data_IF_248436739317
#
_entry.id   IF_248436739317
#
_cell.length_a   1.000
_cell.length_b   1.000
_cell.length_c   1.000
_cell.angle_alpha   90.00
_cell.angle_beta   90.00
_cell.angle_gamma   90.00
#
_symmetry.space_group_name_H-M   'P 1'
#
loop_
_entity.id
_entity.type
_entity.pdbx_description
1 polymer ?
#
# COMPACT_ATOMS: atom_id res chain seq x y z
N UNK A 1 -14.28 26.69 -2.03
CA UNK A 1 -14.39 26.05 -3.20
C UNK A 1 -13.42 24.63 -2.62
N UNK A 2 -14.36 23.28 -2.92
CA UNK A 2 -13.56 21.99 -2.58
C UNK A 2 -12.55 21.75 -3.56
N UNK A 3 -11.38 20.68 -2.98
CA UNK A 3 -11.04 20.02 -3.88
C UNK A 3 -11.66 19.63 -4.95
N UNK A 4 -12.69 18.80 -4.95
CA UNK A 4 -13.65 18.44 -5.76
C UNK A 4 -14.27 19.65 -7.15
N UNK A 5 -14.79 20.55 -6.37
CA UNK A 5 -15.34 21.72 -7.12
C UNK A 5 -14.31 22.45 -7.90
N UNK A 6 -12.67 22.30 -7.35
CA UNK A 6 -12.09 22.59 -8.48
C UNK A 6 -11.66 22.10 -9.49
N UNK A 7 -11.38 20.08 -9.34
CA UNK A 7 -11.08 19.64 -10.24
C UNK A 7 -12.10 19.29 -11.24
N UNK A 8 -13.18 19.80 -11.09
CA UNK A 8 -14.42 19.66 -12.16
C UNK A 8 -14.45 20.71 -12.53
N UNK A 9 -14.20 22.11 -12.23
CA UNK A 9 -14.32 23.44 -12.96
C UNK A 9 -12.89 23.66 -13.83
N UNK A 10 -11.76 23.13 -13.29
CA UNK A 10 -10.67 23.07 -14.35
C UNK A 10 -9.71 21.90 -15.17
N UNK A 11 -10.34 20.91 -14.46
CA UNK A 11 -9.27 19.56 -15.27
C UNK A 11 -10.20 19.11 -15.94
N UNK A 12 -10.06 19.55 -17.36
CA UNK A 12 -11.34 19.46 -18.71
C UNK A 12 -11.13 18.16 -19.35
N UNK A 13 -9.33 17.97 -19.86
CA UNK A 13 -8.81 17.77 -20.98
C UNK A 13 -7.59 16.83 -20.49
N UNK A 14 -7.04 16.23 -21.68
CA UNK A 14 -5.97 15.19 -21.39
C UNK A 14 -6.24 14.54 -20.48
N UNK A 15 -4.89 14.34 -19.36
CA UNK A 15 -4.85 13.22 -18.10
C UNK A 15 -5.22 13.88 -17.33
N UNK A 16 -6.00 15.71 -17.22
CA UNK A 16 -6.38 16.16 -15.92
C UNK A 16 -7.81 15.95 -15.96
N UNK A 17 -8.45 15.64 -17.64
CA UNK A 17 -9.81 14.94 -17.34
C UNK A 17 -10.06 13.77 -17.21
N UNK A 18 -9.13 12.84 -17.40
CA UNK A 18 -8.86 11.16 -17.07
C UNK A 18 -9.07 11.52 -15.39
N UNK A 19 -8.32 12.25 -15.07
CA UNK A 19 -8.07 12.30 -13.22
C UNK A 19 -9.65 12.77 -13.00
N UNK A 20 -10.61 13.52 -13.26
CA UNK A 20 -11.71 14.12 -13.16
C UNK A 20 -12.70 13.50 -13.44
N UNK A 21 -12.43 12.69 -14.52
CA UNK A 21 -13.44 11.53 -14.85
C UNK A 21 -14.00 10.86 -13.85
N UNK A 22 -12.18 10.29 -13.75
CA UNK A 22 -12.21 8.70 -12.28
C UNK A 22 -12.86 8.68 -11.27
N UNK A 23 -12.47 10.54 -11.03
CA UNK A 23 -13.14 11.22 -9.22
C UNK A 23 -14.38 11.09 -9.62
N UNK A 24 -15.36 11.32 -10.43
CA UNK A 24 -16.57 11.51 -10.10
C UNK A 24 -17.35 9.37 -10.52
N UNK A 25 -16.42 8.93 -11.37
CA UNK A 25 -16.62 7.63 -11.34
C UNK A 25 -16.44 6.66 -9.80
N UNK A 26 -15.72 6.72 -9.20
CA UNK A 26 -15.06 6.12 -8.63
C UNK A 26 -16.23 6.51 -7.13
N UNK A 27 -16.54 8.12 -6.98
CA UNK A 27 -17.73 8.10 -6.42
C UNK A 27 -18.60 7.59 -6.24
N UNK A 28 -19.31 7.85 -7.47
CA UNK A 28 -20.73 7.47 -7.62
C UNK A 28 -20.55 5.42 -7.68
N UNK A 29 -19.33 4.84 -8.26
CA UNK A 29 -19.16 3.38 -7.64
C UNK A 29 -19.46 3.27 -5.71
N UNK A 30 -18.53 4.21 -4.98
CA UNK A 30 -18.89 4.20 -3.64
C UNK A 30 -19.95 4.34 -3.37
N UNK A 31 -20.83 5.28 -3.49
CA UNK A 31 -21.92 5.62 -3.56
C UNK A 31 -23.22 4.72 -3.67
N UNK A 32 -22.93 3.17 -4.61
CA UNK A 32 -23.73 2.40 -4.78
C UNK A 32 -23.21 1.36 -3.88
N UNK A 33 -23.08 1.10 -2.88
CA UNK A 33 -22.20 0.07 -1.91
C UNK A 33 -21.17 -0.49 -2.65
N UNK A 34 -19.77 0.16 -3.66
CA UNK A 34 -19.22 -0.34 -3.87
C UNK A 34 -17.98 -0.51 -2.71
N UNK A 35 -17.24 -1.70 -2.80
CA UNK A 35 -15.99 -1.54 -1.65
C UNK A 35 -14.83 -1.42 -2.59
N UNK A 36 -13.78 -1.25 -2.33
CA UNK A 36 -12.48 -0.56 -2.90
C UNK A 36 -11.33 -0.60 -1.61
N UNK A 37 -10.44 -1.64 -3.08
CA UNK A 37 -9.33 -1.93 -2.28
C UNK A 37 -8.03 -1.22 -3.17
N UNK A 38 -7.23 -0.23 -2.76
CA UNK A 38 -5.99 0.21 -2.98
C UNK A 38 -4.48 -0.52 -3.04
N UNK A 39 -3.92 -0.44 -4.09
CA UNK A 39 -2.42 -0.55 -3.93
C UNK A 39 -1.92 0.63 -3.60
N UNK A 40 -0.53 -0.27 -2.92
CA UNK A 40 0.37 0.87 -2.50
C UNK A 40 1.51 0.37 -3.26
N UNK A 41 2.37 0.53 -4.61
CA UNK A 41 3.41 0.51 -4.65
C UNK A 41 4.20 1.92 -4.27
N UNK A 42 5.18 1.42 -5.26
CA UNK A 42 6.23 2.82 -5.03
C UNK A 42 6.45 3.41 -3.37
N UNK A 43 7.04 4.60 -3.38
CA UNK A 43 7.32 4.70 -1.97
C UNK A 43 6.53 6.13 -0.84
N UNK A 44 4.94 5.23 -1.22
CA UNK A 44 3.96 6.44 -1.37
C UNK A 44 3.80 6.61 0.49
N UNK A 45 4.27 5.60 1.40
CA UNK A 45 4.33 5.77 2.96
C UNK A 45 5.61 6.74 3.50
N UNK A 46 6.67 6.76 2.59
CA UNK A 46 7.98 8.08 2.56
C UNK A 46 7.34 9.05 2.07
N UNK A 47 6.54 8.82 0.94
CA UNK A 47 5.70 9.96 0.66
C UNK A 47 4.35 10.64 1.34
N UNK A 48 4.45 10.06 2.67
CA UNK A 48 3.50 10.66 3.89
C UNK A 48 2.04 10.90 2.97
N UNK A 49 1.58 9.51 2.23
CA UNK A 49 0.36 9.50 1.84
C UNK A 49 -0.59 9.37 3.04
N UNK A 50 -0.07 8.92 4.10
CA UNK A 50 -1.16 8.26 4.75
C UNK A 50 -2.05 9.87 5.82
N UNK A 51 -1.28 11.29 5.66
CA UNK A 51 -2.19 12.21 5.87
C UNK A 51 -3.67 12.47 4.72
N UNK A 52 -3.64 11.73 3.95
CA UNK A 52 -4.94 11.94 3.18
C UNK A 52 -5.91 9.97 3.16
N UNK A 53 -4.32 8.95 3.06
CA UNK A 53 -5.07 7.75 2.84
C UNK A 53 -5.90 7.63 4.34
N UNK A 54 -5.39 8.28 5.98
CA UNK A 54 -5.72 7.68 7.16
C UNK A 54 -7.13 8.03 7.59
N UNK A 55 -7.36 9.79 6.48
CA UNK A 55 -8.67 9.92 6.57
C UNK A 55 -9.84 9.21 5.95
N UNK A 56 -9.68 8.73 4.75
CA UNK A 56 -10.30 7.84 4.17
C UNK A 56 -10.52 6.72 4.32
N UNK A 57 -9.50 5.92 5.34
CA UNK A 57 -9.54 4.42 6.16
C UNK A 57 -10.80 4.83 7.27
N UNK A 58 -10.41 6.01 7.78
CA UNK A 58 -11.47 6.42 8.92
C UNK A 58 -13.25 6.35 8.76
N UNK A 59 -13.15 6.95 7.66
CA UNK A 59 -14.49 6.81 6.64
C UNK A 59 -14.97 6.33 6.20
N UNK A 60 -14.39 4.50 5.78
CA UNK A 60 -14.71 3.38 5.68
C UNK A 60 -14.97 3.62 4.04
N UNK A 61 -14.15 4.65 3.37
CA UNK A 61 -13.67 4.84 1.85
C UNK A 61 -13.06 4.03 1.33
N UNK A 62 -11.99 3.42 2.18
CA UNK A 62 -11.20 2.28 1.76
C UNK A 62 -11.61 0.83 2.34
N UNK A 63 -11.38 -0.28 1.76
CA UNK A 63 -11.88 -1.42 2.65
C UNK A 63 -11.05 -2.54 2.51
N UNK A 64 -9.42 -2.38 1.90
CA UNK A 64 -8.47 -3.40 1.66
C UNK A 64 -7.09 -3.13 1.42
N UNK A 65 -6.40 -2.97 1.94
CA UNK A 65 -5.05 -2.50 0.76
C UNK A 65 -4.36 -3.76 0.38
N UNK A 66 -3.63 -3.63 -0.38
CA UNK A 66 -2.60 -4.90 -1.16
C UNK A 66 -1.18 -3.77 -1.04
N UNK A 67 0.04 -3.65 -0.50
CA UNK A 67 0.45 -3.27 -0.65
C UNK A 67 2.43 -3.94 -0.95
N UNK A 68 3.32 -3.71 -1.21
CA UNK A 68 4.81 -3.88 -0.71
C UNK A 68 4.87 -3.89 0.92
N UNK A 69 6.27 -4.27 1.07
CA UNK A 69 6.52 -4.60 2.30
C UNK A 69 7.30 -3.44 2.74
N UNK A 70 8.02 -2.47 1.92
CA UNK A 70 8.27 -0.86 2.24
C UNK A 70 7.04 -0.04 2.08
N UNK A 71 5.77 -0.39 1.89
CA UNK A 71 5.18 0.58 2.26
C UNK A 71 4.71 0.19 3.55
N UNK A 72 4.30 -0.98 4.04
CA UNK A 72 3.88 -1.93 5.12
C UNK A 72 4.84 -1.12 6.49
N UNK A 73 6.37 -0.68 6.01
CA UNK A 73 6.82 -0.61 7.40
C UNK A 73 7.36 1.00 7.71
N UNK A 74 7.33 1.21 6.44
CA UNK A 74 7.66 3.45 5.83
C UNK A 74 6.51 3.90 7.03
N UNK A 75 5.76 3.49 6.84
CA UNK A 75 4.50 4.75 7.41
C UNK A 75 4.76 4.68 9.18
N UNK A 76 5.37 3.52 9.44
CA UNK A 76 5.96 2.33 11.47
C UNK A 76 6.54 3.58 11.43
N UNK A 77 7.90 3.41 10.60
CA UNK A 77 9.05 4.04 10.75
C UNK A 77 9.23 5.60 10.95
N UNK A 78 8.10 5.98 9.69
CA UNK A 78 7.81 7.79 9.80
C UNK A 78 7.43 8.07 11.11
N UNK A 79 6.36 7.09 11.63
CA UNK A 79 5.41 7.29 12.44
C UNK A 79 6.61 7.58 14.52
N UNK A 80 7.56 6.40 14.01
CA UNK A 80 8.47 6.42 15.60
C UNK A 80 9.79 7.41 14.92
N UNK A 81 10.13 8.02 13.67
CA UNK A 81 11.18 8.65 13.94
C UNK A 81 10.87 9.83 13.01
N UNK A 82 9.84 10.35 12.40
CA UNK A 82 9.62 11.89 11.65
C UNK A 82 10.66 13.25 11.53
N UNK A 83 10.98 13.64 13.11
CA UNK A 83 11.57 14.77 12.73
C UNK A 83 13.17 14.29 12.68
N UNK A 84 13.90 13.09 12.67
CA UNK A 84 14.84 12.62 12.45
C UNK A 84 14.88 11.97 10.88
N UNK A 85 14.11 12.36 9.93
CA UNK A 85 13.70 11.78 8.56
C UNK A 85 14.59 13.49 7.69
N UNK A 86 15.52 13.35 6.86
CA UNK A 86 16.25 14.24 6.40
C UNK A 86 15.46 14.83 5.17
N UNK A 87 15.15 15.89 4.41
CA UNK A 87 14.82 16.28 3.27
C UNK A 87 15.77 16.85 2.70
N UNK A 88 16.03 16.42 1.31
CA UNK A 88 16.89 16.60 0.64
C UNK A 88 17.06 17.48 -0.74
N UNK A 89 16.57 18.56 -0.70
CA UNK A 89 15.92 19.49 -1.52
C UNK A 89 16.54 19.32 -3.23
N UNK A 90 17.72 19.13 -3.36
CA UNK A 90 18.70 18.80 -4.32
C UNK A 90 19.24 17.71 -4.59
N UNK A 91 18.02 16.78 -4.83
CA UNK A 91 18.28 15.43 -5.19
C UNK A 91 19.08 14.47 -5.86
N UNK A 92 18.16 15.69 -7.58
CA UNK A 92 18.91 15.29 -8.64
C UNK A 92 20.42 15.75 -8.93
N UNK A 93 20.63 16.44 -8.45
CA UNK A 93 22.29 16.67 -8.39
C UNK A 93 22.87 15.74 -7.24
N UNK A 94 22.32 15.05 -6.65
CA UNK A 94 23.51 14.07 -5.42
C UNK A 94 24.37 13.48 -6.16
N UNK A 95 25.60 13.60 -6.17
CA UNK A 95 26.50 12.37 -6.09
C UNK A 95 26.45 10.90 -5.58
N UNK A 96 27.39 10.70 -5.87
CA UNK A 96 27.86 8.90 -5.33
C UNK A 96 28.54 9.23 -3.72
N UNK A 97 29.45 10.47 -3.56
CA UNK A 97 30.23 10.97 -2.49
C UNK A 97 29.17 11.17 -1.63
N UNK A 98 27.86 11.84 -1.74
CA UNK A 98 26.65 12.75 -0.68
C UNK A 98 25.94 11.27 -0.41
N UNK A 99 26.05 10.06 -1.29
CA UNK A 99 25.12 9.06 -0.72
C UNK A 99 26.13 8.49 -0.08
N UNK A 100 27.80 8.49 0.07
CA UNK A 100 28.57 7.80 1.07
C UNK A 100 28.40 8.99 2.10
N UNK A 101 27.94 9.50 2.15
CA UNK A 101 28.14 10.37 3.82
C UNK A 101 26.63 10.39 4.50
N UNK A 102 25.34 9.97 3.27
CA UNK A 102 24.28 9.58 4.19
C UNK A 102 24.34 8.75 4.89
N UNK A 103 24.89 7.34 4.22
CA UNK A 103 25.46 6.15 4.52
C UNK A 103 26.04 6.26 6.15
N UNK A 104 27.34 6.76 5.44
CA UNK A 104 28.45 6.99 7.15
C UNK A 104 27.61 8.03 8.18
N UNK A 105 26.48 8.10 7.68
CA UNK A 105 25.68 9.08 9.27
C UNK A 105 24.60 8.14 9.39
N UNK A 106 24.52 7.18 8.97
CA UNK A 106 23.32 5.96 8.97
C UNK A 106 22.06 6.82 8.08
N UNK A 107 21.86 7.33 7.22
CA UNK A 107 20.73 7.53 6.95
C UNK A 107 20.82 6.50 5.71
N UNK A 108 19.24 6.05 4.99
CA UNK A 108 18.86 5.77 3.91
C UNK A 108 18.02 6.21 3.42
N UNK A 109 18.38 6.54 1.89
CA UNK A 109 18.30 7.48 0.73
C UNK A 109 16.85 7.18 -0.06
N UNK A 110 15.84 7.50 -0.07
CA UNK A 110 14.29 7.30 -1.03
C UNK A 110 14.35 8.61 -1.37
N UNK A 111 14.49 8.54 -3.12
CA UNK A 111 14.32 9.96 -3.85
C UNK A 111 15.05 11.47 -2.55
N UNK A 112 14.33 12.02 -2.65
CA UNK A 112 14.92 13.47 -1.76
C UNK A 112 14.27 13.69 -0.28
N UNK A 113 14.30 12.38 0.27
CA UNK A 113 14.06 12.10 1.62
C UNK A 113 15.13 11.08 2.07
N UNK A 114 15.76 11.11 3.63
CA UNK A 114 16.88 9.91 3.76
C UNK A 114 16.40 9.44 5.28
N UNK A 115 15.85 8.60 5.36
CA UNK A 115 16.10 7.76 6.53
C UNK A 115 16.27 7.22 7.56
N UNK A 116 16.29 7.65 8.94
CA UNK A 116 17.13 7.13 9.90
C UNK A 116 17.38 5.79 10.39
N UNK A 117 18.38 5.17 10.27
CA UNK A 117 18.34 3.45 10.40
C UNK A 117 18.63 2.97 11.96
N UNK A 118 19.03 3.94 12.53
CA UNK A 118 19.65 3.72 14.55
C UNK A 118 17.66 3.90 14.55
N UNK A 119 17.04 5.65 14.66
CA UNK A 119 15.85 6.60 15.32
C UNK A 119 14.78 5.23 14.79
N UNK A 120 14.61 4.88 13.37
CA UNK A 120 13.45 4.42 12.61
C UNK A 120 13.84 2.63 12.96
N UNK A 121 14.74 2.19 11.97
CA UNK A 121 14.47 0.82 11.84
C UNK A 121 14.96 0.30 12.92
N UNK A 122 15.84 0.69 13.75
CA UNK A 122 16.41 -0.25 14.89
C UNK A 122 15.96 -0.42 15.77
N UNK A 123 15.18 0.65 16.58
CA UNK A 123 14.05 0.79 17.45
C UNK A 123 13.01 -0.24 16.76
N UNK A 124 12.47 -0.16 15.90
CA UNK A 124 11.82 -0.64 15.39
C UNK A 124 11.72 -2.34 15.41
N UNK A 125 12.78 -2.88 14.92
CA UNK A 125 13.23 -3.88 15.27
C UNK A 125 13.56 -4.69 16.62
N UNK A 126 13.71 -3.95 17.68
CA UNK A 126 13.56 -4.13 19.00
C UNK A 126 12.53 -4.37 19.45
N UNK A 127 11.25 -4.39 18.86
CA UNK A 127 10.02 -3.85 19.69
C UNK A 127 9.61 -5.24 18.95
N UNK A 128 9.77 -5.69 17.34
CA UNK A 128 9.10 -6.75 16.22
C UNK A 128 9.74 -7.67 17.40
N UNK A 129 11.09 -7.97 17.37
CA UNK A 129 11.94 -9.11 17.50
C UNK A 129 11.37 -9.85 18.97
N UNK A 130 10.49 -8.90 19.92
CA UNK A 130 10.39 -9.35 21.54
C UNK A 130 8.82 -10.08 21.27
N UNK A 131 7.85 -9.27 20.30
CA UNK A 131 6.85 -10.27 19.58
C UNK A 131 7.13 -11.19 18.53
N UNK A 132 8.15 -11.41 17.83
CA UNK A 132 8.30 -12.72 17.65
C UNK A 132 8.72 -13.64 18.24
N UNK A 133 9.53 -13.53 18.94
CA UNK A 133 10.11 -14.56 20.14
C UNK A 133 8.66 -15.35 20.96
N UNK A 134 7.73 -14.29 21.26
CA UNK A 134 6.64 -14.47 22.25
C UNK A 134 5.49 -15.24 21.23
N UNK A 135 5.41 -14.77 19.91
CA UNK A 135 5.09 -15.79 18.54
C UNK A 135 5.45 -17.09 18.44
N UNK A 136 6.88 -17.56 18.60
CA UNK A 136 7.66 -18.17 18.62
C UNK A 136 7.54 -19.67 20.10
N UNK A 137 7.69 -18.95 21.09
CA UNK A 137 7.24 -19.51 22.07
C UNK A 137 5.38 -19.81 22.10
N UNK A 138 4.69 -19.17 21.83
CA UNK A 138 3.49 -19.91 21.59
C UNK A 138 2.78 -20.32 20.15
N UNK A 139 3.94 -20.55 19.58
CA UNK A 139 3.63 -21.55 18.04
C UNK A 139 2.44 -20.77 17.47
N UNK A 140 2.39 -19.45 17.49
CA UNK A 140 1.29 -18.56 17.45
C UNK A 140 2.08 -18.23 15.50
N UNK A 141 1.20 -17.94 14.35
CA UNK A 141 1.68 -17.49 12.93
C UNK A 141 0.62 -16.56 12.76
N UNK A 142 1.30 -15.32 12.44
CA UNK A 142 0.81 -14.21 11.61
C UNK A 142 0.99 -13.76 10.54
N UNK A 143 0.32 -12.82 9.80
CA UNK A 143 0.54 -12.46 8.91
C UNK A 143 1.74 -10.99 9.27
N UNK A 144 2.63 -10.53 8.54
CA UNK A 144 3.22 -8.94 8.75
C UNK A 144 2.48 -7.96 9.46
N UNK A 145 1.27 -7.60 8.73
CA UNK A 145 0.50 -6.71 9.15
C UNK A 145 -0.03 -6.85 10.16
N UNK A 146 -0.47 -7.95 11.29
CA UNK A 146 -0.77 -8.18 12.46
C UNK A 146 0.23 -8.14 13.59
N UNK A 147 1.27 -8.26 12.99
CA UNK A 147 2.49 -7.85 14.08
C UNK A 147 2.39 -6.60 14.28
N UNK A 148 2.27 -5.72 13.44
CA UNK A 148 2.50 -4.30 13.23
C UNK A 148 1.35 -3.72 13.60
N UNK A 149 -0.16 -4.12 13.87
CA UNK A 149 -1.13 -3.64 14.58
C UNK A 149 -1.14 -4.08 15.74
N UNK A 150 -0.58 -5.08 16.22
CA UNK A 150 -0.42 -5.61 17.64
C UNK A 150 0.82 -4.43 18.32
N UNK A 151 2.01 -4.07 17.84
CA UNK A 151 2.35 -3.41 17.90
C UNK A 151 2.01 -1.89 17.77
N UNK A 152 0.91 -1.25 17.03
CA UNK A 152 0.52 -0.04 17.39
C UNK A 152 -0.08 0.24 18.21
N UNK A 153 -1.29 -0.80 18.45
CA UNK A 153 -2.31 -1.05 19.06
C UNK A 153 -1.89 -1.09 21.07
N UNK A 154 -0.86 -2.15 21.01
CA UNK A 154 -0.75 -2.19 22.57
C UNK A 154 1.08 -2.65 22.65
N UNK A 155 1.64 -1.70 21.98
CA UNK A 155 3.05 -1.62 22.19
C UNK A 155 3.66 -0.44 23.03
N UNK A 156 4.02 -0.11 23.72
CA UNK A 156 5.10 0.95 24.18
C UNK A 156 5.62 1.55 23.59
N UNK A 157 4.77 2.49 22.50
CA UNK A 157 5.92 3.14 21.71
C UNK A 157 6.25 4.43 21.83
N UNK A 158 7.20 4.94 21.86
CA UNK A 158 7.64 6.24 21.83
C UNK A 158 7.11 7.04 20.23
N UNK A 159 6.22 7.28 19.99
CA UNK A 159 5.61 8.09 19.20
C UNK A 159 6.28 9.63 18.62
N UNK A 160 6.65 9.85 17.61
CA UNK A 160 7.76 11.17 17.39
C UNK A 160 6.26 12.25 16.60
N UNK A 161 5.33 11.31 14.98
CA UNK A 161 4.53 11.38 14.31
C UNK A 161 3.21 11.80 14.42
N UNK A 162 2.73 12.20 13.80
CA UNK A 162 1.08 11.72 14.82
C UNK A 162 0.56 10.95 14.08
N UNK A 163 -0.04 10.61 14.78
CA UNK A 163 -0.79 9.15 14.69
C UNK A 163 -2.12 9.23 13.99
N UNK A 164 -2.58 10.35 14.02
CA UNK A 164 -3.60 10.89 12.90
C UNK A 164 -3.46 10.91 11.76
N UNK A 165 -2.21 10.90 11.06
CA UNK A 165 -1.01 11.11 9.91
C UNK A 165 -1.34 9.68 9.56
N UNK A 166 -1.19 8.58 10.28
CA UNK A 166 -0.55 7.33 9.69
C UNK A 166 -1.44 6.54 9.23
N UNK A 167 -1.14 5.59 8.18
CA UNK A 167 -2.43 5.01 7.63
C UNK A 167 -2.70 3.57 7.94
N UNK A 168 -1.48 3.33 8.50
CA UNK A 168 -1.37 2.10 9.37
C UNK A 168 -2.40 2.11 10.58
N UNK A 169 -1.97 3.31 11.19
CA UNK A 169 -2.48 3.42 12.58
C UNK A 169 -4.20 3.43 11.99
N UNK A 170 -4.93 3.96 11.41
CA UNK A 170 -6.35 4.21 11.33
C UNK A 170 -6.44 2.95 10.02
N UNK A 171 -5.77 2.24 10.05
CA UNK A 171 -5.86 0.68 9.26
C UNK A 171 -6.09 -0.53 10.48
N UNK A 172 -5.13 -0.20 11.84
CA UNK A 172 -5.20 -0.68 13.00
C UNK A 172 -6.20 -1.12 13.32
N UNK A 173 -6.69 0.51 13.67
CA UNK A 173 -8.12 0.77 14.51
C UNK A 173 -9.28 -0.02 14.06
N UNK A 174 -9.33 0.63 12.70
CA UNK A 174 -10.27 0.08 11.59
C UNK A 174 -10.17 -1.94 11.48
N UNK A 175 -9.20 -2.47 12.46
CA UNK A 175 -9.12 -3.76 11.70
C UNK A 175 -9.28 -3.80 10.01
N UNK A 176 -8.64 -3.26 9.51
CA UNK A 176 -8.45 -2.70 7.72
C UNK A 176 -7.91 -4.50 7.16
N UNK A 177 -8.36 -5.18 6.23
CA UNK A 177 -7.57 -6.19 5.85
C UNK A 177 -6.32 -5.31 4.87
N UNK A 178 -5.06 -6.26 4.90
CA UNK A 178 -3.56 -5.88 4.33
C UNK A 178 -3.15 -6.79 3.66
N UNK A 179 -3.03 -7.12 2.30
CA UNK A 179 -1.87 -8.02 1.57
C UNK A 179 -0.62 -7.44 1.57
N UNK A 180 0.41 -8.08 2.14
CA UNK A 180 1.63 -7.95 1.47
C UNK A 180 2.58 -8.91 1.21
N UNK A 181 1.87 -9.25 -0.25
CA UNK A 181 3.32 -10.08 -1.22
C UNK A 181 4.42 -9.81 -1.06
N UNK A 182 5.14 -10.80 -1.18
CA UNK A 182 7.08 -10.37 -1.43
C UNK A 182 7.15 -9.84 -0.28
N UNK A 183 6.92 -9.70 1.31
CA UNK A 183 7.06 -9.39 2.59
C UNK A 183 8.46 -9.90 2.89
N UNK A 184 8.93 -10.40 2.32
CA UNK A 184 10.69 -10.97 2.42
C UNK A 184 11.49 -9.46 1.54
N UNK A 185 10.76 -9.14 0.49
CA UNK A 185 11.67 -7.81 -0.16
C UNK A 185 11.36 -6.45 0.74
N UNK A 186 11.64 -6.70 1.87
CA UNK A 186 11.48 -5.30 3.20
C UNK A 186 12.46 -5.54 4.43
N UNK A 187 12.73 -4.23 4.60
CA UNK A 187 13.44 -4.17 5.39
C UNK A 187 13.32 -4.97 7.24
N UNK A 188 12.01 -5.08 7.82
CA UNK A 188 11.76 -6.06 8.61
C UNK A 188 11.49 -7.68 7.95
N UNK A 189 11.41 -7.61 6.79
CA UNK A 189 11.42 -9.01 6.26
C UNK A 189 12.92 -9.61 6.21
N UNK A 190 13.95 -8.82 6.08
CA UNK A 190 15.63 -9.23 5.94
C UNK A 190 15.58 -9.30 7.46
N UNK A 191 15.43 -8.41 8.35
CA UNK A 191 15.67 -8.48 9.62
C UNK A 191 15.16 -9.77 9.87
N UNK A 192 13.99 -10.23 9.90
CA UNK A 192 13.56 -12.01 10.62
C UNK A 192 14.37 -12.71 10.10
N UNK A 193 14.71 -12.67 8.80
CA UNK A 193 15.60 -13.54 8.23
C UNK A 193 16.80 -13.76 9.33
N UNK A 194 17.56 -12.49 9.15
CA UNK A 194 18.94 -12.23 9.69
C UNK A 194 18.99 -13.51 10.92
N UNK A 195 17.83 -12.82 11.99
CA UNK A 195 17.69 -13.76 13.00
C UNK A 195 17.60 -14.87 13.41
N UNK A 196 16.67 -15.39 11.95
CA UNK A 196 16.81 -16.52 12.30
C UNK A 196 18.21 -17.40 11.93
N UNK A 197 18.83 -16.62 10.55
CA UNK A 197 20.35 -16.87 10.90
C UNK A 197 21.64 -17.00 11.98
N UNK A 198 21.28 -16.03 12.91
CA UNK A 198 22.13 -15.89 14.04
C UNK A 198 21.74 -16.57 15.29
N UNK A 199 20.47 -17.64 15.13
CA UNK A 199 19.69 -18.42 15.73
C UNK A 199 19.38 -17.43 16.78
N UNK A 200 18.88 -16.09 16.68
CA UNK A 200 17.90 -15.72 17.88
C UNK A 200 16.51 -16.16 17.78
N UNK A 201 15.93 -16.75 16.83
CA UNK A 201 15.06 -17.39 16.21
C UNK A 201 15.16 -18.32 15.67
N UNK A 202 14.09 -19.60 15.86
CA UNK A 202 14.34 -21.02 15.56
C UNK A 202 14.21 -21.13 14.06
N UNK A 203 13.37 -20.06 13.97
CA UNK A 203 12.31 -20.50 12.45
C UNK A 203 11.66 -18.76 11.99
N UNK A 204 11.49 -18.88 10.94
CA UNK A 204 10.62 -17.41 10.14
C UNK A 204 9.35 -18.18 9.91
N UNK A 205 8.98 -19.13 10.26
CA UNK A 205 7.60 -20.03 9.98
C UNK A 205 6.24 -19.46 10.72
N UNK A 206 7.26 -18.25 11.93
CA UNK A 206 6.62 -17.45 12.52
C UNK A 206 5.28 -16.44 11.93
N UNK A 207 5.67 -15.99 10.60
CA UNK A 207 5.08 -15.24 9.63
C UNK A 207 5.14 -15.60 8.83
N UNK A 208 3.53 -15.55 8.28
CA UNK A 208 2.86 -16.15 7.19
C UNK A 208 3.17 -15.49 5.35
N UNK A 209 3.26 -16.25 4.70
CA UNK A 209 3.40 -16.20 3.76
C UNK A 209 2.76 -15.67 2.67
N UNK A 210 3.68 -14.99 1.65
CA UNK A 210 2.47 -14.58 0.34
C UNK A 210 1.74 -15.69 -0.28
N UNK A 211 1.86 -16.96 -0.68
CA UNK A 211 0.75 -18.08 -0.65
C UNK A 211 -0.43 -17.49 0.52
N UNK A 212 0.23 -18.07 1.84
CA UNK A 212 -1.16 -17.69 2.67
C UNK A 212 -2.04 -16.32 2.85
N UNK A 213 -1.39 -15.31 2.31
CA UNK A 213 -2.09 -13.98 1.90
C UNK A 213 -2.80 -14.11 0.53
N UNK A 214 -2.57 -14.92 -0.35
CA UNK A 214 -3.55 -15.10 -1.94
C UNK A 214 -4.77 -16.08 -0.92
N UNK A 215 -4.54 -16.89 -0.24
CA UNK A 215 -5.58 -17.75 0.59
C UNK A 215 -6.53 -16.63 1.16
N UNK A 216 -5.55 -15.93 2.21
CA UNK A 216 -6.49 -14.73 2.70
C UNK A 216 -7.17 -13.66 1.83
N UNK A 217 -7.06 -13.59 0.89
CA UNK A 217 -7.31 -12.17 -0.12
C UNK A 217 -8.52 -13.16 -0.73
N UNK A 218 -8.62 -14.36 -1.35
CA UNK A 218 -9.33 -15.04 -2.22
C UNK A 218 -10.69 -15.15 -0.86
N UNK A 219 -10.56 -15.54 0.40
CA UNK A 219 -11.50 -15.22 1.71
C UNK A 219 -12.40 -13.80 1.81
N UNK A 220 -11.60 -12.78 1.55
CA UNK A 220 -11.56 -11.95 2.20
C UNK A 220 -12.91 -11.14 0.60
N UNK A 221 -12.09 -11.56 -0.79
CA UNK A 221 -12.98 -11.28 -2.34
C UNK A 221 -14.45 -12.11 -2.12
N UNK A 222 -14.58 -13.09 -1.48
CA UNK A 222 -15.53 -14.21 -1.43
C UNK A 222 -16.59 -13.61 -0.45
N UNK A 223 -16.23 -12.91 0.91
CA UNK A 223 -16.97 -12.89 2.29
C UNK A 223 -18.63 -11.94 1.88
N UNK A 224 -18.54 -11.90 1.22
CA UNK A 224 -19.57 -11.07 0.54
C UNK A 224 -19.94 -11.04 -1.11
N UNK A 225 -21.15 -10.04 -1.38
CA UNK A 225 -21.59 -10.42 -3.16
C UNK A 225 -21.37 -8.35 -3.34
N UNK A 226 -20.53 -7.53 -2.77
CA UNK A 226 -20.55 -6.28 -2.69
C UNK A 226 -19.43 -6.26 -3.83
N UNK A 227 -19.94 -5.06 -4.74
CA UNK A 227 -19.27 -4.40 -6.20
C UNK A 227 -17.81 -4.68 -5.27
N UNK A 228 -17.07 -4.89 -6.14
CA UNK A 228 -15.63 -4.67 -5.61
C UNK A 228 -14.58 -4.17 -6.69
N UNK A 229 -13.82 -3.07 -6.40
CA UNK A 229 -13.09 -2.36 -7.05
C UNK A 229 -11.61 -2.56 -6.94
N UNK A 230 -10.90 -1.74 -7.71
CA UNK A 230 -9.52 -1.80 -7.30
C UNK A 230 -8.66 -0.23 -8.26
N UNK A 231 -8.14 0.67 -7.00
CA UNK A 231 -7.41 1.79 -7.15
C UNK A 231 -5.76 1.20 -7.25
N UNK A 232 -5.44 1.34 -8.39
CA UNK A 232 -4.04 0.74 -8.62
C UNK A 232 -3.23 2.18 -8.29
N UNK A 233 -2.26 1.94 -7.22
CA UNK A 233 -1.32 2.87 -7.25
C UNK A 233 0.05 2.47 -7.81
N UNK A 234 0.57 2.95 -9.06
CA UNK A 234 1.95 2.05 -9.73
C UNK A 234 1.42 1.28 -9.74
N UNK A 235 2.91 0.07 -9.93
CA UNK A 235 2.23 -1.02 -10.20
C UNK A 235 3.39 -2.59 -9.92
N UNK A 236 3.79 -3.32 -10.04
CA UNK A 236 4.21 -4.44 -9.63
C UNK A 236 3.27 -5.29 -9.03
N UNK A 237 4.37 -6.12 -7.91
CA UNK A 237 3.35 -6.95 -7.02
C UNK A 237 2.32 -6.55 -6.62
N UNK A 238 2.59 -5.35 -5.86
CA UNK A 238 1.58 -5.26 -5.41
C UNK A 238 0.24 -4.74 -5.86
N UNK A 239 0.18 -4.29 -7.27
CA UNK A 239 -1.36 -4.55 -8.14
C UNK A 239 -1.41 -5.52 -8.49
N UNK A 240 -0.68 -6.57 -9.42
CA UNK A 240 -0.75 -7.63 -9.81
C UNK A 240 -1.73 -8.47 -9.06
N UNK A 241 -0.52 -8.94 -8.01
CA UNK A 241 -1.19 -9.68 -6.58
C UNK A 241 -2.73 -10.14 -6.37
N UNK A 242 -3.44 -9.00 -6.25
CA UNK A 242 -4.54 -8.86 -5.82
C UNK A 242 -5.67 -8.73 -6.81
N UNK A 243 -5.26 -8.19 -8.12
CA UNK A 243 -6.14 -8.49 -9.50
C UNK A 243 -6.20 -10.13 -9.58
N UNK A 244 -5.44 -10.72 -9.11
CA UNK A 244 -5.22 -12.39 -9.76
C UNK A 244 -6.10 -13.12 -8.97
N UNK A 245 -6.71 -12.44 -7.62
CA UNK A 245 -7.68 -13.78 -7.12
C UNK A 245 -9.00 -14.41 -8.10
N UNK A 246 -9.32 -13.09 -8.78
CA UNK A 246 -10.28 -13.66 -9.81
C UNK A 246 -10.31 -14.58 -10.57
N UNK A 247 -9.18 -14.52 -11.36
CA UNK A 247 -9.06 -15.25 -12.33
C UNK A 247 -8.21 -16.55 -11.77
N UNK A 248 -7.73 -16.74 -10.70
CA UNK A 248 -7.37 -17.93 -9.79
C UNK A 248 -8.61 -18.57 -9.44
N UNK A 249 -9.34 -17.90 -8.54
CA UNK A 249 -10.76 -18.17 -8.52
C UNK A 249 -11.61 -18.90 -9.67
N UNK A 250 -11.99 -18.27 -10.75
CA UNK A 250 -12.39 -18.63 -11.45
C UNK A 250 -12.06 -19.78 -12.39
N UNK A 251 -10.48 -19.96 -12.81
CA UNK A 251 -10.08 -20.91 -13.63
C UNK A 251 -9.13 -22.02 -13.01
N UNK A 252 -8.92 -21.81 -11.72
CA UNK A 252 -8.07 -22.74 -11.17
C UNK A 252 -9.18 -23.35 -10.04
N UNK A 253 -9.84 -22.56 -9.26
CA UNK A 253 -10.64 -23.49 -8.34
C UNK A 253 -11.90 -23.35 -9.32
N UNK A 254 -12.27 -22.72 -10.11
CA UNK A 254 -13.35 -23.26 -10.79
C UNK A 254 -15.04 -22.75 -10.29
N UNK A 255 -14.77 -21.72 -9.24
CA UNK A 255 -15.68 -21.24 -8.88
C UNK A 255 -16.36 -19.95 -9.53
N UNK A 256 -17.84 -19.93 -9.43
CA UNK A 256 -18.10 -18.41 -10.18
C UNK A 256 -18.20 -17.26 -9.36
N UNK A 257 -16.89 -16.40 -9.43
CA UNK A 257 -16.92 -14.80 -8.48
C UNK A 257 -16.92 -13.74 -9.28
N UNK A 258 -17.48 -12.66 -9.08
CA UNK A 258 -17.93 -11.38 -9.57
C UNK A 258 -16.59 -11.13 -10.09
N UNK A 259 -16.41 -10.19 -11.59
CA UNK A 259 -14.88 -9.43 -12.00
C UNK A 259 -14.90 -8.45 -11.35
N UNK A 260 -14.00 -7.83 -11.18
CA UNK A 260 -13.69 -6.44 -10.86
C UNK A 260 -14.54 -5.57 -11.30
N UNK A 261 -15.52 -4.79 -10.03
CA UNK A 261 -16.74 -4.08 -11.05
C UNK A 261 -15.97 -2.52 -11.33
N UNK A 262 -15.08 -1.96 -10.56
CA UNK A 262 -14.53 -0.91 -11.21
C UNK A 262 -13.00 -0.79 -11.34
N UNK A 263 -12.10 -0.41 -11.74
CA UNK A 263 -10.82 -0.02 -12.01
C UNK A 263 -10.05 1.45 -12.30
N UNK A 264 -9.39 1.54 -11.71
CA UNK A 264 -8.41 2.73 -12.17
C UNK A 264 -7.11 2.41 -12.01
N UNK A 265 -5.83 3.11 -12.53
CA UNK A 265 -4.54 2.59 -12.61
C UNK A 265 -4.03 4.37 -12.69
N UNK A 266 -3.07 4.52 -11.09
CA UNK A 266 -2.72 5.72 -11.22
C UNK A 266 -0.86 5.28 -11.62
N UNK A 267 -0.52 5.88 -13.00
CA UNK A 267 0.97 4.91 -13.48
C UNK A 267 1.75 5.44 -14.14
N UNK A 268 2.95 5.88 -13.81
CA UNK A 268 4.47 6.44 -14.43
C UNK A 268 4.86 5.83 -15.87
N UNK A 269 4.47 4.43 -15.70
CA UNK A 269 4.84 3.16 -16.79
C UNK A 269 4.44 3.20 -18.05
N UNK A 270 4.75 3.25 -19.38
CA UNK A 270 3.95 3.44 -20.43
C UNK A 270 3.86 1.99 -20.74
N UNK A 271 2.66 1.48 -21.51
CA UNK A 271 2.69 0.22 -22.70
C UNK A 271 3.83 0.31 -23.44
N UNK A 272 4.79 -0.52 -23.13
CA UNK A 272 5.41 -0.44 -24.43
C UNK A 272 6.85 -1.71 -23.97
N UNK A 273 7.42 -2.18 -22.73
CA UNK A 273 7.91 -3.21 -22.06
C UNK A 273 7.74 -4.33 -21.91
N UNK A 274 5.90 -4.85 -22.11
CA UNK A 274 5.56 -5.87 -21.57
C UNK A 274 5.57 -6.17 -19.94
N UNK A 275 5.75 -4.55 -19.68
CA UNK A 275 5.65 -4.46 -18.26
C UNK A 275 4.03 -4.51 -17.80
N UNK A 276 3.64 -5.11 -16.60
CA UNK A 276 2.21 -5.57 -16.20
C UNK A 276 2.07 -3.77 -16.05
N UNK A 277 2.75 -3.27 -15.23
CA UNK A 277 2.57 -2.18 -14.16
C UNK A 277 1.43 -0.65 -15.41
N UNK A 278 2.46 -1.15 -16.73
CA UNK A 278 1.75 0.01 -17.90
C UNK A 278 1.10 -0.61 -18.47
N UNK A 279 0.25 -1.89 -18.16
CA UNK A 279 -0.43 -2.58 -19.26
C UNK A 279 -1.78 -1.92 -19.21
N UNK A 280 -2.57 -1.73 -20.38
CA UNK A 280 -3.83 -1.43 -20.63
C UNK A 280 -4.84 -2.06 -19.54
N UNK A 281 -6.18 -0.84 -19.22
CA UNK A 281 -6.89 -1.93 -19.05
C UNK A 281 -7.64 -3.15 -19.74
N UNK A 282 -7.76 -2.83 -20.98
CA UNK A 282 -8.08 -3.91 -21.72
C UNK A 282 -7.95 -4.59 -21.54
N UNK A 283 -6.20 -5.03 -21.76
CA UNK A 283 -5.37 -5.94 -21.27
C UNK A 283 -5.87 -7.10 -20.84
N UNK A 284 -7.01 -6.61 -19.77
CA UNK A 284 -6.91 -7.01 -18.34
C UNK A 284 -8.21 -7.92 -18.04
N UNK A 285 -9.04 -7.49 -19.51
CA UNK A 285 -9.99 -8.48 -19.60
C UNK A 285 -9.48 -9.29 -20.72
N UNK A 286 -9.05 -9.86 -21.28
CA UNK A 286 -8.05 -11.34 -21.19
C UNK A 286 -8.31 -12.46 -20.44
N UNK A 287 -7.31 -12.03 -19.45
CA UNK A 287 -7.30 -12.48 -18.37
C UNK A 287 -7.98 -12.82 -17.58
N UNK A 288 -9.48 -12.28 -18.15
CA UNK A 288 -10.83 -12.30 -16.93
C UNK A 288 -11.09 -11.92 -15.83
N UNK A 289 -10.05 -10.45 -16.00
CA UNK A 289 -10.16 -9.82 -14.85
C UNK A 289 -11.30 -8.53 -14.70
N UNK A 290 -11.69 -8.01 -16.05
CA UNK A 290 -12.50 -7.56 -16.05
C UNK A 290 -12.98 -7.38 -16.88
N UNK A 291 -14.89 -7.19 -16.69
CA UNK A 291 -15.91 -6.80 -17.99
C UNK A 291 -15.28 -6.07 -18.76
N UNK A 292 -16.33 -5.70 -20.09
CA UNK A 292 -16.36 -4.74 -21.16
C UNK A 292 -16.75 -3.43 -20.30
N UNK A 293 -17.79 -3.86 -19.27
CA UNK A 293 -18.83 -2.50 -18.74
C UNK A 293 -17.86 -2.07 -17.93
N UNK A 294 -17.14 -2.86 -17.11
CA UNK A 294 -16.39 -2.35 -16.07
C UNK A 294 -15.82 -1.21 -16.17
N UNK A 295 -15.63 -0.25 -15.91
CA UNK A 295 -15.58 1.19 -15.93
C UNK A 295 -14.20 1.17 -15.57
N UNK A 296 -13.02 1.87 -16.70
CA UNK A 296 -11.52 1.72 -16.25
C UNK A 296 -10.93 2.95 -16.40
N UNK A 297 -10.17 3.50 -15.64
CA UNK A 297 -9.48 4.59 -15.99
C UNK A 297 -7.58 3.85 -15.64
N UNK A 298 -6.41 5.79 -16.32
CA UNK A 298 -5.83 5.49 -16.45
C UNK A 298 -5.23 6.92 -16.13
N UNK A 299 -4.42 7.03 -15.45
CA UNK A 299 -3.73 8.43 -14.99
C UNK A 299 -2.65 8.31 -14.56
N UNK A 300 -1.96 9.22 -16.26
CA UNK A 300 -0.49 9.28 -16.33
C UNK A 300 0.32 9.73 -15.33
N UNK A 301 0.38 9.63 -14.23
CA UNK A 301 1.17 10.83 -13.34
C UNK A 301 1.48 10.26 -12.09
N UNK A 302 2.56 11.06 -11.33
CA UNK A 302 2.88 11.24 -10.30
C UNK A 302 1.75 10.79 -9.14
N UNK A 303 1.70 9.63 -8.13
CA UNK A 303 1.05 9.33 -7.46
C UNK A 303 1.10 10.39 -6.02
N UNK A 304 2.11 10.69 -5.99
CA UNK A 304 2.46 11.67 -4.57
C UNK A 304 1.14 13.34 -4.91
N UNK A 305 1.00 13.40 -6.30
CA UNK A 305 0.40 14.55 -6.67
C UNK A 305 -0.96 14.14 -6.94
N UNK A 306 -1.42 12.90 -7.52
CA UNK A 306 -2.83 12.57 -7.95
C UNK A 306 -3.63 11.92 -6.65
N UNK A 307 -3.38 10.95 -6.29
CA UNK A 307 -3.71 10.02 -5.03
C UNK A 307 -4.11 11.38 -4.12
N UNK A 308 -3.37 12.15 -3.37
CA UNK A 308 -4.18 12.95 -1.94
C UNK A 308 -5.60 13.76 -2.83
N UNK A 309 -5.27 13.82 -4.17
CA UNK A 309 -6.63 14.36 -4.50
C UNK A 309 -7.73 13.77 -4.65
N UNK A 310 -7.48 12.65 -5.41
CA UNK A 310 -8.48 11.33 -5.24
C UNK A 310 -9.41 11.21 -3.98
N UNK A 311 -8.53 10.85 -2.60
CA UNK A 311 -8.57 10.38 -1.79
C UNK A 311 -10.22 11.50 -0.71
N UNK A 312 -9.34 13.11 -0.88
CA UNK A 312 -9.72 14.27 -1.01
C UNK A 312 -11.18 14.15 -1.62
N UNK A 313 -11.37 14.46 -2.52
CA UNK A 313 -12.15 13.89 -3.51
C UNK A 313 -13.68 13.42 -2.99
N UNK A 314 -13.30 11.79 -2.84
CA UNK A 314 -14.05 10.80 -2.47
C UNK A 314 -15.04 11.19 -1.22
N UNK A 315 -13.89 11.91 -0.08
CA UNK A 315 -14.53 11.94 1.36
C UNK A 315 -15.41 13.35 1.05
N UNK A 316 -15.43 14.21 0.30
CA UNK A 316 -16.47 15.00 0.03
C UNK A 316 -17.48 15.37 -0.60
N UNK A 317 -18.56 15.50 0.32
CA UNK A 317 -19.76 15.24 0.39
C UNK A 317 -20.30 16.04 -1.16
#
# INVERSE_FOLDING_TARGET
MSVRDFIQRNYRHFNAGALSDCIESIRTFLENDGRLMITLAGAMSTAEIGKTLAPAIRSQKVHAICCTGANLEEDLFNLIARSDYERIPNWRDFSASDDLNLHERGLNRVTDVAIPEQEAIRYVEKQMLELWKDAEAAGDRRFPHEYIYDLLLHGDLDLDGDPNESWLMAAADANLPIFTPGWEDSTLGNILVARVIDLTLSSQDIVLSGLHAMQDLADWYREDDSPTGLLQVGGGISGDFPICVVPMLRQDVGIDVNLWSWFAQISESRPSYGGYSGAPPNEKISWGKLSLETPTFVIESDASIVLPLILEAIMEN
#
